data_IF_493450216877
#
_entry.id   IF_493450216877
#
_cell.length_a   1.000
_cell.length_b   1.000
_cell.length_c   1.000
_cell.angle_alpha   90.00
_cell.angle_beta   90.00
_cell.angle_gamma   90.00
#
_symmetry.space_group_name_H-M   'P 1'
#
loop_
_entity.id
_entity.type
_entity.pdbx_description
1 polymer ?
#
# COMPACT_ATOMS: atom_id res chain seq x y z
N UNK A 1 -74.35 -45.23 -38.13
CA UNK A 1 -73.91 -43.97 -37.89
C UNK A 1 -72.39 -44.25 -37.18
N UNK A 2 -71.50 -44.01 -37.52
CA UNK A 2 -69.93 -44.11 -37.15
C UNK A 2 -69.58 -43.18 -36.28
N UNK A 3 -69.02 -43.80 -34.70
CA UNK A 3 -68.28 -42.69 -33.25
C UNK A 3 -67.21 -42.30 -34.48
N UNK A 4 -66.88 -41.28 -34.46
CA UNK A 4 -66.16 -39.81 -34.69
C UNK A 4 -64.71 -39.97 -33.23
N UNK A 5 -63.63 -40.47 -33.93
CA UNK A 5 -62.63 -40.84 -33.02
C UNK A 5 -61.76 -39.19 -33.20
N UNK A 6 -61.65 -39.11 -31.96
CA UNK A 6 -60.60 -37.48 -31.75
C UNK A 6 -59.41 -38.16 -31.94
N UNK A 7 -58.58 -37.10 -32.82
CA UNK A 7 -57.01 -37.23 -32.44
C UNK A 7 -56.58 -36.31 -31.61
N UNK A 8 -55.98 -36.76 -30.92
CA UNK A 8 -55.40 -35.61 -29.67
C UNK A 8 -54.09 -34.82 -30.63
N UNK A 9 -53.91 -33.88 -30.38
CA UNK A 9 -52.83 -32.95 -30.89
C UNK A 9 -51.72 -33.52 -30.15
N UNK A 10 -50.83 -33.37 -31.08
CA UNK A 10 -48.88 -33.81 -30.59
C UNK A 10 -48.53 -32.33 -29.98
N UNK A 11 -48.17 -32.61 -28.79
CA UNK A 11 -47.69 -31.73 -28.13
C UNK A 11 -46.46 -31.00 -28.72
N UNK A 12 -45.91 -29.67 -28.60
CA UNK A 12 -45.19 -29.38 -29.32
C UNK A 12 -44.03 -29.47 -28.03
N UNK A 13 -42.43 -29.23 -28.71
CA UNK A 13 -41.32 -29.52 -27.10
C UNK A 13 -41.48 -28.38 -26.50
N UNK A 14 -41.89 -28.48 -24.98
CA UNK A 14 -41.66 -27.28 -23.82
C UNK A 14 -39.95 -26.66 -24.29
N UNK A 15 -40.22 -25.32 -24.94
CA UNK A 15 -38.84 -25.28 -24.66
C UNK A 15 -38.74 -24.65 -23.28
N UNK A 16 -37.51 -25.44 -22.51
CA UNK A 16 -36.95 -25.01 -21.34
C UNK A 16 -36.48 -23.62 -21.46
N UNK A 17 -36.48 -22.85 -20.56
CA UNK A 17 -36.30 -21.67 -19.84
C UNK A 17 -34.58 -21.98 -19.89
N UNK A 18 -33.56 -20.88 -21.07
CA UNK A 18 -32.61 -21.16 -20.19
C UNK A 18 -31.79 -20.25 -19.58
N UNK A 19 -31.30 -21.17 -18.52
CA UNK A 19 -30.84 -19.95 -17.25
C UNK A 19 -30.49 -18.90 -17.36
N UNK A 20 -30.71 -17.57 -17.20
CA UNK A 20 -30.05 -16.21 -17.05
C UNK A 20 -29.20 -16.40 -16.46
N UNK A 21 -28.17 -16.49 -16.81
CA UNK A 21 -26.39 -16.43 -15.45
C UNK A 21 -26.35 -15.24 -15.75
N UNK A 22 -26.09 -13.72 -14.79
CA UNK A 22 -25.18 -12.88 -14.38
C UNK A 22 -23.93 -13.37 -13.97
N UNK A 23 -22.78 -12.52 -14.52
CA UNK A 23 -21.41 -12.69 -14.06
C UNK A 23 -21.38 -11.67 -13.39
N UNK A 24 -20.99 -11.30 -12.08
CA UNK A 24 -20.84 -10.76 -11.38
C UNK A 24 -19.13 -10.25 -11.05
N UNK A 25 -19.30 -8.93 -11.66
CA UNK A 25 -17.71 -8.94 -11.22
C UNK A 25 -17.14 -8.54 -9.96
N UNK A 26 -16.58 -9.38 -9.26
CA UNK A 26 -16.42 -9.50 -7.62
C UNK A 26 -15.97 -8.19 -7.28
N UNK A 27 -16.46 -7.63 -6.25
CA UNK A 27 -16.47 -6.65 -5.26
C UNK A 27 -14.73 -6.54 -5.28
N UNK A 28 -14.67 -5.14 -5.34
CA UNK A 28 -12.95 -4.17 -5.02
C UNK A 28 -12.73 -4.94 -3.23
N UNK A 29 -11.96 -5.47 -3.13
CA UNK A 29 -11.29 -6.08 -2.22
C UNK A 29 -10.23 -5.01 -2.06
N UNK A 30 -10.39 -4.45 -0.83
CA UNK A 30 -9.04 -3.39 -0.51
C UNK A 30 -8.28 -4.45 0.28
N UNK A 31 -6.81 -3.97 -0.22
CA UNK A 31 -5.48 -4.51 0.17
C UNK A 31 -5.15 -4.74 2.00
N UNK A 32 -6.12 -4.08 1.96
CA UNK A 32 -6.13 -4.24 4.01
C UNK A 32 -7.93 -3.88 4.24
N UNK A 33 -8.20 -4.89 5.47
CA UNK A 33 -9.53 -5.01 5.81
C UNK A 33 -9.79 -3.80 6.83
N UNK A 34 -11.03 -2.39 6.94
CA UNK A 34 -11.05 -1.37 7.19
C UNK A 34 -10.55 -1.87 8.89
N UNK A 35 -11.03 -2.57 9.74
CA UNK A 35 -11.03 -2.96 11.07
C UNK A 35 -9.42 -2.72 11.13
N UNK A 36 -8.43 -3.53 10.69
CA UNK A 36 -6.98 -4.15 10.95
C UNK A 36 -6.54 -2.82 11.85
N UNK A 37 -6.61 -1.30 11.56
CA UNK A 37 -5.45 -0.53 11.55
C UNK A 37 -5.80 0.63 12.52
N UNK A 38 -7.76 0.60 13.46
CA UNK A 38 -8.17 1.32 13.93
C UNK A 38 -8.65 0.61 15.19
N UNK A 39 -8.52 -0.89 15.49
CA UNK A 39 -8.06 -1.34 16.79
C UNK A 39 -7.39 -1.10 17.54
N UNK A 40 -7.28 0.30 18.60
CA UNK A 40 -6.17 0.26 19.61
C UNK A 40 -6.80 -0.47 20.89
N UNK A 41 -6.59 -1.68 20.39
CA UNK A 41 -7.27 -2.62 21.66
C UNK A 41 -5.34 -2.10 22.29
N UNK A 42 -5.87 -2.41 23.25
CA UNK A 42 -4.90 -2.08 24.79
C UNK A 42 -3.50 -3.34 24.21
N UNK A 43 -2.24 -3.02 24.33
CA UNK A 43 -1.57 -3.34 23.58
C UNK A 43 -1.01 -4.93 24.03
N UNK A 44 -1.77 -6.12 23.69
CA UNK A 44 -1.96 -7.39 23.61
C UNK A 44 -0.68 -8.06 24.11
N UNK A 45 -0.35 -8.73 24.80
CA UNK A 45 0.57 -10.04 25.11
C UNK A 45 0.28 -11.59 24.98
N UNK A 46 1.31 -11.83 24.89
CA UNK A 46 0.97 -13.60 24.21
C UNK A 46 1.52 -14.03 24.89
N UNK A 47 2.34 -13.30 26.46
CA UNK A 47 3.17 -14.19 27.64
C UNK A 47 4.61 -13.80 27.16
N UNK A 48 5.56 -13.81 26.22
CA UNK A 48 7.26 -13.49 25.73
C UNK A 48 6.88 -12.35 25.30
N UNK A 49 5.87 -11.89 24.54
CA UNK A 49 6.33 -10.07 23.80
C UNK A 49 4.99 -9.31 23.83
N UNK A 50 5.24 -8.13 23.63
CA UNK A 50 4.03 -7.00 23.33
C UNK A 50 3.30 -6.75 22.16
N UNK A 51 2.51 -7.12 21.39
CA UNK A 51 2.14 -6.74 19.88
C UNK A 51 2.21 -5.06 19.60
N UNK A 52 2.50 -4.70 19.02
CA UNK A 52 1.76 -3.34 18.54
C UNK A 52 0.94 -2.89 18.04
N UNK A 53 0.76 -1.70 18.26
CA UNK A 53 -0.54 -1.26 18.26
C UNK A 53 -1.34 -1.22 16.99
N UNK A 54 -0.49 -1.20 15.97
CA UNK A 54 -0.68 -1.33 14.80
C UNK A 54 0.26 -2.73 13.71
N UNK A 55 -0.35 -3.03 12.66
CA UNK A 55 0.33 -3.33 12.31
C UNK A 55 1.51 -3.14 11.67
N UNK A 56 2.54 -3.73 11.79
CA UNK A 56 3.93 -2.85 11.69
C UNK A 56 4.15 -3.89 10.27
N UNK A 57 3.47 -4.90 9.48
CA UNK A 57 3.15 -5.13 8.59
C UNK A 57 2.57 -4.58 7.28
N UNK A 58 1.21 -4.11 7.49
CA UNK A 58 1.01 -3.31 7.43
C UNK A 58 1.62 -2.22 6.65
N UNK A 59 2.04 -1.17 7.79
CA UNK A 59 2.77 -0.30 7.49
C UNK A 59 3.59 -0.31 6.58
N UNK A 60 4.73 -1.33 6.73
CA UNK A 60 6.01 -1.74 5.51
C UNK A 60 4.90 -2.06 4.21
N UNK A 61 4.02 -2.64 3.87
CA UNK A 61 3.19 -2.55 2.94
C UNK A 61 2.94 -1.25 2.64
N UNK A 62 1.87 -0.39 2.83
CA UNK A 62 1.83 1.09 2.93
C UNK A 62 2.83 2.11 2.48
N UNK A 63 4.60 1.73 2.65
CA UNK A 63 5.44 2.55 2.84
C UNK A 63 5.18 2.82 1.17
N UNK A 64 5.21 1.92 0.31
CA UNK A 64 4.79 1.82 -0.93
C UNK A 64 3.57 2.27 -1.91
N UNK A 65 2.60 1.91 -1.22
CA UNK A 65 1.10 2.56 -1.89
C UNK A 65 1.47 3.70 -2.54
N UNK A 66 1.75 4.84 -1.83
CA UNK A 66 2.22 6.06 -2.99
C UNK A 66 3.38 6.54 -2.88
N UNK A 67 3.88 7.62 -3.95
CA UNK A 67 5.00 8.03 -4.45
C UNK A 67 5.09 8.89 -3.53
N UNK A 68 4.29 10.11 -2.78
CA UNK A 68 3.99 11.21 -2.07
C UNK A 68 3.93 10.90 -0.72
N UNK A 69 4.21 9.20 -0.55
CA UNK A 69 4.46 9.03 0.68
C UNK A 69 5.57 8.28 0.97
N UNK A 70 6.22 7.46 0.38
CA UNK A 70 7.68 7.01 0.55
C UNK A 70 8.65 8.10 -0.06
N UNK A 71 8.23 9.22 -0.81
CA UNK A 71 9.53 9.68 -1.26
C UNK A 71 9.81 11.06 -0.59
N UNK A 72 8.87 11.42 0.15
CA UNK A 72 9.59 12.23 1.80
C UNK A 72 10.27 11.71 2.52
N UNK A 73 9.96 10.05 2.86
CA UNK A 73 10.62 9.16 3.97
C UNK A 73 11.99 9.37 3.43
N UNK A 74 12.46 9.01 2.15
CA UNK A 74 13.40 8.68 2.17
C UNK A 74 14.49 9.35 1.67
N UNK A 75 13.51 10.85 1.33
CA UNK A 75 14.59 12.11 1.98
C UNK A 75 15.16 12.62 2.82
N UNK A 76 14.27 12.88 4.33
CA UNK A 76 14.50 13.25 5.29
C UNK A 76 15.62 12.25 5.76
N UNK A 77 15.83 10.54 5.40
CA UNK A 77 16.73 9.57 5.60
C UNK A 77 17.85 10.06 5.27
N UNK A 78 17.93 10.49 3.69
CA UNK A 78 19.30 10.83 3.10
C UNK A 78 19.65 12.12 3.76
N UNK A 79 18.78 12.91 4.09
CA UNK A 79 19.43 14.07 4.17
C UNK A 79 19.95 13.70 6.13
N UNK A 80 19.37 12.83 6.73
CA UNK A 80 20.01 12.80 8.28
C UNK A 80 21.22 11.68 7.70
N UNK A 81 21.32 10.92 6.96
CA UNK A 81 22.55 10.07 6.72
C UNK A 81 23.99 11.19 6.07
N UNK A 82 23.78 11.97 5.53
CA UNK A 82 24.54 12.93 5.00
C UNK A 82 24.67 13.40 5.83
N UNK A 83 24.29 14.05 7.08
CA UNK A 83 24.76 14.61 8.05
C UNK A 83 25.57 13.92 8.96
N UNK A 84 25.15 12.67 9.02
CA UNK A 84 25.55 11.79 9.78
C UNK A 84 27.30 11.39 10.03
N UNK A 85 28.08 11.83 11.11
CA UNK A 85 29.34 11.39 11.12
C UNK A 85 29.64 9.93 11.85
N UNK A 86 30.22 9.14 10.76
CA UNK A 86 30.27 7.98 10.91
C UNK A 86 30.86 7.82 12.42
N UNK A 87 30.51 6.54 13.06
CA UNK A 87 31.13 5.99 14.36
C UNK A 87 31.94 4.55 14.25
N UNK A 88 32.97 4.59 14.79
CA UNK A 88 33.55 3.17 14.79
C UNK A 88 32.58 1.86 15.21
N UNK A 89 31.72 2.26 16.22
CA UNK A 89 30.50 1.37 16.81
C UNK A 89 29.42 1.62 15.92
N UNK A 90 29.29 2.09 15.10
CA UNK A 90 27.62 2.44 14.51
C UNK A 90 28.28 3.05 12.94
N UNK A 91 27.84 2.06 11.77
CA UNK A 91 27.93 2.19 10.31
C UNK A 91 26.93 2.92 9.90
N UNK A 92 27.52 3.94 9.12
CA UNK A 92 26.52 4.78 8.30
C UNK A 92 25.55 4.12 7.80
N UNK A 93 25.34 2.36 7.16
CA UNK A 93 24.52 1.74 7.52
C UNK A 93 23.58 1.20 7.68
N UNK A 94 23.91 0.88 9.52
CA UNK A 94 23.08 0.66 10.17
C UNK A 94 21.97 1.73 10.85
N UNK A 95 22.81 3.17 10.94
CA UNK A 95 22.86 4.60 11.36
C UNK A 95 21.29 4.68 10.26
N UNK A 96 21.42 4.55 9.12
CA UNK A 96 20.69 4.46 7.60
C UNK A 96 19.03 3.64 7.44
N UNK A 97 19.56 2.03 8.51
CA UNK A 97 18.59 1.42 8.57
C UNK A 97 17.33 1.66 9.55
N UNK A 98 18.43 2.25 10.79
CA UNK A 98 17.74 2.96 12.56
C UNK A 98 16.71 3.96 11.77
N UNK A 99 17.53 5.41 11.43
CA UNK A 99 16.41 6.28 10.79
C UNK A 99 15.13 6.00 9.82
N UNK A 100 15.34 4.89 9.02
CA UNK A 100 14.41 4.38 8.24
C UNK A 100 13.48 3.80 8.71
N UNK A 101 13.54 2.94 10.17
CA UNK A 101 12.93 2.25 10.97
C UNK A 101 12.21 3.45 11.80
N UNK A 102 12.35 4.56 12.41
CA UNK A 102 11.80 5.53 12.90
C UNK A 102 10.78 5.69 12.31
N UNK A 103 11.81 6.53 10.78
CA UNK A 103 10.18 7.33 10.32
C UNK A 103 8.97 6.63 9.48
N UNK A 104 9.46 4.95 9.66
CA UNK A 104 8.18 4.58 8.92
C UNK A 104 7.52 3.56 10.29
N UNK A 105 8.13 3.49 11.24
CA UNK A 105 7.56 2.44 12.08
C UNK A 105 7.22 3.25 13.83
N UNK A 106 7.63 4.85 13.47
CA UNK A 106 7.31 5.16 15.10
C UNK A 106 8.68 4.63 15.84
N UNK A 107 9.50 3.66 15.63
CA UNK A 107 10.08 2.91 16.35
C UNK A 107 11.35 2.12 15.68
N UNK A 108 12.30 2.12 16.41
CA UNK A 108 13.99 1.75 15.99
C UNK A 108 14.48 1.13 16.89
N UNK A 109 15.67 0.15 16.34
CA UNK A 109 15.92 -0.77 17.53
C UNK A 109 17.56 -0.76 17.23
N UNK A 110 18.19 -0.85 18.34
CA UNK A 110 20.15 -1.10 18.03
C UNK A 110 20.33 -2.05 19.20
N UNK A 111 20.86 -3.25 18.64
CA UNK A 111 21.49 -4.17 19.33
C UNK A 111 23.24 -3.92 19.34
N UNK A 112 22.99 -3.88 21.05
CA UNK A 112 25.02 -3.82 21.72
C UNK A 112 25.47 -5.62 21.21
N UNK A 113 26.05 -5.61 20.34
CA UNK A 113 26.54 -6.59 19.55
C UNK A 113 27.78 -6.48 21.09
N UNK A 114 28.27 -7.79 21.12
CA UNK A 114 29.19 -8.20 22.53
C UNK A 114 30.83 -9.30 21.25
N UNK A 115 31.71 -9.05 22.00
CA UNK A 115 32.85 -9.66 21.13
C UNK A 115 32.70 -11.15 22.26
N UNK A 116 34.02 -11.62 21.79
CA UNK A 116 33.63 -13.10 22.76
C UNK A 116 34.32 -12.97 24.11
N UNK A 117 34.94 -11.83 24.58
CA UNK A 117 35.27 -11.43 25.85
C UNK A 117 34.78 -10.60 26.32
N UNK A 118 33.30 -9.79 26.21
CA UNK A 118 32.26 -9.47 26.45
C UNK A 118 32.44 -7.57 26.42
N UNK A 119 33.26 -6.84 25.45
CA UNK A 119 33.90 -5.64 25.22
C UNK A 119 32.52 -5.46 24.31
N UNK A 120 32.28 -4.49 24.23
CA UNK A 120 31.36 -3.83 22.72
C UNK A 120 31.96 -4.00 21.69
N UNK A 121 31.80 -4.63 20.48
CA UNK A 121 31.82 -4.90 19.25
C UNK A 121 31.38 -3.57 18.25
N UNK A 122 30.47 -3.66 17.54
CA UNK A 122 29.43 -2.74 17.74
C UNK A 122 27.89 -2.73 17.99
N UNK A 123 27.34 -1.50 17.28
CA UNK A 123 25.23 -1.60 17.40
C UNK A 123 25.25 -1.95 16.03
N UNK A 124 24.33 -2.49 16.14
CA UNK A 124 23.52 -3.64 14.81
C UNK A 124 21.94 -3.09 15.07
N UNK A 125 21.74 -2.51 13.77
CA UNK A 125 20.14 -2.24 13.14
C UNK A 125 19.02 -3.26 13.69
N UNK A 126 18.35 -3.26 14.43
CA UNK A 126 17.62 -4.74 14.62
C UNK A 126 16.11 -4.35 13.52
N UNK A 127 15.68 -5.08 12.70
CA UNK A 127 14.54 -4.14 11.93
C UNK A 127 13.58 -4.29 12.43
N UNK A 128 12.66 -2.83 12.68
CA UNK A 128 11.69 -2.66 13.93
C UNK A 128 10.49 -3.76 13.58
N UNK A 129 10.21 -4.00 11.93
CA UNK A 129 9.38 -4.94 11.58
C UNK A 129 9.03 -5.93 12.08
N UNK A 130 10.44 -6.67 12.79
CA UNK A 130 10.08 -8.06 13.22
C UNK A 130 10.67 -7.71 14.81
N UNK A 131 10.83 -7.18 15.32
CA UNK A 131 11.33 -6.25 16.71
C UNK A 131 9.86 -6.12 17.53
N UNK A 132 9.57 -6.76 18.59
CA UNK A 132 8.92 -6.95 19.52
C UNK A 132 9.45 -6.33 20.99
N UNK A 133 8.85 -6.02 21.33
CA UNK A 133 9.21 -5.54 23.00
C UNK A 133 8.44 -6.63 24.08
N UNK A 134 9.50 -7.59 24.60
CA UNK A 134 8.82 -8.36 25.85
C UNK A 134 8.24 -7.87 27.05
N UNK A 135 7.38 -8.88 27.80
CA UNK A 135 6.82 -8.39 28.45
C UNK A 135 7.30 -8.65 29.94
N UNK A 136 8.38 -9.17 30.38
CA UNK A 136 9.77 -8.52 30.71
C UNK A 136 10.72 -7.39 30.35
N UNK A 137 10.40 -6.68 31.32
CA UNK A 137 11.84 -5.28 31.38
C UNK A 137 12.76 -5.23 30.89
N UNK A 138 13.43 -4.47 29.64
CA UNK A 138 14.00 -4.26 28.89
C UNK A 138 14.42 -5.66 28.43
N UNK A 139 13.48 -6.32 27.84
CA UNK A 139 13.90 -7.88 26.88
C UNK A 139 13.37 -7.69 25.63
N UNK A 140 13.59 -7.66 24.65
CA UNK A 140 12.91 -7.55 23.40
C UNK A 140 13.46 -9.20 22.25
N UNK A 141 12.02 -9.19 21.58
CA UNK A 141 12.24 -10.27 20.80
C UNK A 141 12.64 -9.89 18.89
N UNK A 142 13.40 -10.90 18.78
CA UNK A 142 12.57 -10.73 17.21
C UNK A 142 12.23 -12.07 16.78
N UNK A 143 11.27 -11.88 15.64
CA UNK A 143 9.93 -12.34 15.74
C UNK A 143 9.62 -12.59 13.80
N UNK A 144 10.34 -13.81 13.44
CA UNK A 144 10.60 -13.86 11.78
C UNK A 144 9.13 -15.20 11.68
N UNK A 145 8.30 -15.15 10.70
CA UNK A 145 7.20 -15.89 10.17
C UNK A 145 7.57 -17.63 10.05
N UNK A 146 9.19 -17.68 10.10
CA UNK A 146 9.44 -18.97 9.53
C UNK A 146 10.81 -19.40 10.16
N UNK A 147 11.33 -19.02 11.62
CA UNK A 147 12.17 -19.06 12.49
C UNK A 147 11.54 -19.04 13.59
N UNK A 148 11.81 -19.69 15.12
CA UNK A 148 12.15 -19.40 16.07
C UNK A 148 11.76 -18.13 16.93
N UNK A 149 11.41 -17.55 17.87
CA UNK A 149 11.81 -15.85 18.20
C UNK A 149 13.13 -16.21 18.90
N UNK A 150 13.84 -15.22 18.41
CA UNK A 150 15.24 -14.80 19.31
C UNK A 150 14.98 -14.13 20.17
N UNK A 151 15.20 -14.61 21.24
CA UNK A 151 15.21 -13.46 22.72
C UNK A 151 16.37 -12.69 22.51
N UNK A 152 16.49 -11.36 22.35
CA UNK A 152 17.71 -10.51 22.95
C UNK A 152 18.05 -10.28 24.34
N UNK A 153 19.51 -10.38 24.44
CA UNK A 153 19.76 -10.48 26.20
C UNK A 153 18.89 -9.10 26.86
N UNK A 154 18.85 -9.07 28.13
CA UNK A 154 18.29 -7.56 28.70
C UNK A 154 19.27 -6.73 28.83
N UNK A 155 18.70 -5.57 28.32
CA UNK A 155 19.63 -4.43 28.29
C UNK A 155 20.47 -4.26 27.43
N UNK A 156 20.45 -5.41 26.15
CA UNK A 156 21.24 -5.14 24.95
C UNK A 156 20.52 -4.45 23.70
N UNK A 157 19.64 -4.12 24.01
CA UNK A 157 18.63 -3.23 22.90
C UNK A 157 18.26 -2.01 23.19
N UNK A 158 18.21 -0.92 22.62
CA UNK A 158 17.74 0.26 22.76
C UNK A 158 16.56 0.57 21.79
N UNK A 159 15.74 1.04 22.16
CA UNK A 159 14.18 1.33 21.44
C UNK A 159 13.95 2.81 21.59
N UNK A 160 14.40 3.26 20.79
CA UNK A 160 13.71 4.70 20.06
C UNK A 160 12.42 4.52 19.54
N UNK A 161 11.28 5.15 20.31
CA UNK A 161 10.50 5.37 19.98
C UNK A 161 9.52 6.79 19.93
N UNK A 162 8.59 7.46 18.91
CA UNK A 162 8.07 8.42 18.60
C UNK A 162 6.91 8.23 20.02
N UNK A 163 6.83 9.21 20.69
CA UNK A 163 5.45 9.23 21.56
C UNK A 163 4.12 8.95 20.50
N UNK A 164 3.54 8.52 21.74
CA UNK A 164 1.89 8.30 21.33
C UNK A 164 1.00 8.46 22.23
N UNK A 165 -0.20 9.26 22.24
CA UNK A 165 -0.99 9.62 23.04
C UNK A 165 -1.87 8.33 23.79
N UNK A 166 -2.02 7.56 23.59
CA UNK A 166 -2.46 6.17 23.86
C UNK A 166 -2.07 5.08 24.71
N UNK A 167 -0.91 5.05 24.56
CA UNK A 167 0.54 4.34 25.30
C UNK A 167 1.84 4.89 25.23
N UNK A 168 2.50 3.92 26.01
CA UNK A 168 3.95 4.43 26.24
C UNK A 168 4.74 3.07 25.94
N UNK A 169 4.40 1.91 25.10
CA UNK A 169 4.75 0.76 25.08
C UNK A 169 5.64 1.08 23.82
N UNK A 170 5.40 1.59 22.47
CA UNK A 170 5.92 1.50 21.29
C UNK A 170 5.06 3.04 20.88
N UNK A 171 5.86 3.61 20.12
CA UNK A 171 5.89 4.77 19.18
C UNK A 171 4.59 4.50 17.82
N UNK A 172 4.23 5.34 17.37
CA UNK A 172 2.70 5.32 16.09
C UNK A 172 4.04 6.42 15.37
N UNK A 173 3.99 6.63 13.85
CA UNK A 173 4.17 7.64 12.98
C UNK A 173 3.00 8.38 13.09
N UNK A 174 3.41 9.80 12.68
CA UNK A 174 2.79 10.90 12.93
C UNK A 174 2.14 10.62 11.21
N UNK A 175 2.29 10.40 10.59
CA UNK A 175 1.60 10.15 9.12
C UNK A 175 0.25 9.19 9.04
N UNK A 176 0.24 8.28 10.42
CA UNK A 176 -1.22 7.41 9.91
C UNK A 176 -2.54 7.94 10.00
N UNK A 177 -2.67 9.43 9.72
CA UNK A 177 -3.83 9.77 9.28
C UNK A 177 -4.17 9.95 8.04
N UNK A 178 -2.58 9.48 7.19
CA UNK A 178 -2.69 9.90 6.06
C UNK A 178 -2.76 8.75 5.33
N UNK A 179 -2.56 7.58 5.98
CA UNK A 179 -2.69 6.12 5.45
C UNK A 179 -3.59 5.80 4.19
N UNK A 180 -5.21 6.28 4.78
CA UNK A 180 -6.23 6.29 3.61
C UNK A 180 -5.93 6.89 2.58
N UNK A 181 -5.43 8.08 2.59
CA UNK A 181 -5.01 8.79 1.19
C UNK A 181 -3.85 8.02 0.90
N UNK A 182 -2.97 7.60 1.34
CA UNK A 182 -1.99 6.72 0.17
C UNK A 182 -2.51 4.97 -0.42
N UNK A 183 -3.67 4.42 0.19
CA UNK A 183 -4.14 3.56 -0.16
C UNK A 183 -5.43 3.85 -1.24
N UNK A 184 -5.65 4.72 -1.04
CA UNK A 184 -7.17 5.49 -2.37
C UNK A 184 -6.35 5.95 -3.26
N UNK A 185 -4.57 6.29 -3.07
CA UNK A 185 -4.22 6.82 -4.29
C UNK A 185 -3.68 5.53 -5.05
N UNK A 186 -3.03 4.70 -4.18
CA UNK A 186 -2.58 3.26 -5.25
C UNK A 186 -4.04 2.79 -5.71
N UNK A 187 -5.15 2.67 -5.13
CA UNK A 187 -6.25 2.52 -5.51
C UNK A 187 -6.71 2.87 -6.90
N UNK A 188 -6.25 4.09 -6.87
CA UNK A 188 -6.92 4.57 -8.40
C UNK A 188 -5.28 4.50 -9.08
N UNK A 189 -4.52 4.51 -8.88
CA UNK A 189 -3.22 3.97 -9.75
C UNK A 189 -3.75 2.72 -10.48
N UNK A 190 -3.40 1.50 -9.70
CA UNK A 190 -4.25 0.00 -10.46
C UNK A 190 -5.44 0.32 -11.08
N UNK A 191 -6.35 0.68 -10.36
CA UNK A 191 -7.58 1.02 -11.48
C UNK A 191 -7.61 1.59 -12.54
N UNK A 192 -6.65 2.27 -12.95
CA UNK A 192 -5.96 3.13 -14.32
C UNK A 192 -5.14 1.82 -14.87
N UNK A 193 -4.34 1.51 -14.00
CA UNK A 193 -3.47 0.73 -14.99
C UNK A 193 -3.88 -0.77 -15.56
N UNK A 194 -5.37 -1.60 -14.66
CA UNK A 194 -6.26 -2.58 -14.53
C UNK A 194 -6.97 -2.02 -16.29
N UNK A 195 -7.47 -0.92 -15.83
CA UNK A 195 -8.18 -0.18 -17.18
C UNK A 195 -7.86 -0.16 -18.79
N UNK A 196 -6.64 0.18 -18.51
CA UNK A 196 -5.76 0.23 -19.70
C UNK A 196 -4.89 -1.40 -20.22
N UNK A 197 -4.78 -2.02 -19.01
CA UNK A 197 -4.45 -3.05 -19.66
C UNK A 197 -5.59 -4.12 -20.51
N UNK A 198 -6.92 -3.84 -19.75
CA UNK A 198 -8.05 -4.18 -20.49
C UNK A 198 -8.97 -3.17 -21.80
N UNK A 199 -7.62 -2.73 -22.20
CA UNK A 199 -7.45 -1.60 -23.46
C UNK A 199 -9.04 -0.70 -23.34
N UNK A 200 -8.78 -0.32 -22.56
CA UNK A 200 -9.82 1.44 -21.98
C UNK A 200 -11.43 1.23 -21.84
N UNK A 201 -11.73 0.16 -21.46
CA UNK A 201 -13.03 -0.26 -21.48
C UNK A 201 -13.50 -0.91 -20.21
N UNK A 202 -14.56 -0.10 -19.74
CA UNK A 202 -14.92 -1.00 -18.22
C UNK A 202 -15.84 -2.15 -18.67
N UNK A 203 -15.87 -3.01 -19.95
CA UNK A 203 -16.64 -3.71 -20.47
C UNK A 203 -18.03 -3.12 -20.45
N UNK A 204 -19.09 -4.36 -21.24
CA UNK A 204 -20.34 -4.04 -22.01
C UNK A 204 -21.33 -5.23 -21.73
N UNK A 205 -22.24 -5.09 -21.31
CA UNK A 205 -23.66 -6.09 -21.53
C UNK A 205 -23.43 -6.42 -23.04
N UNK A 206 -23.56 -7.56 -23.06
CA UNK A 206 -23.76 -8.01 -24.89
C UNK A 206 -25.27 -8.86 -24.49
N UNK A 207 -26.59 -8.26 -24.93
CA UNK A 207 -28.06 -9.18 -24.81
C UNK A 207 -28.00 -9.40 -26.46
N UNK A 208 -28.40 -10.55 -26.81
CA UNK A 208 -28.73 -11.27 -27.76
C UNK A 208 -30.13 -11.54 -27.96
N UNK A 209 -31.17 -11.01 -28.11
CA UNK A 209 -32.21 -11.56 -28.38
C UNK A 209 -32.94 -12.15 -29.58
N UNK A 210 -32.33 -12.54 -30.72
CA UNK A 210 -32.15 -13.10 -31.91
C UNK A 210 -32.55 -14.86 -31.27
N UNK A 211 -33.13 -15.20 -31.84
CA UNK A 211 -32.74 -16.96 -31.87
C UNK A 211 -31.45 -17.39 -32.64
N UNK A 212 -30.11 -17.46 -32.52
CA UNK A 212 -28.84 -17.74 -32.76
C UNK A 212 -29.17 -19.20 -32.97
N UNK A 213 -29.61 -19.79 -34.18
CA UNK A 213 -30.19 -20.87 -34.29
C UNK A 213 -29.97 -22.06 -34.55
N UNK A 214 -28.42 -21.79 -33.30
CA UNK A 214 -27.57 -23.37 -32.79
C UNK A 214 -27.27 -22.24 -31.64
N UNK A 215 -27.45 -23.69 -30.19
CA UNK A 215 -26.30 -23.55 -29.08
C UNK A 215 -24.55 -22.91 -29.55
N UNK A 216 -24.75 -24.02 -30.62
CA UNK A 216 -22.83 -24.25 -30.79
C UNK A 216 -22.48 -22.96 -31.61
N UNK A 217 -23.32 -21.52 -31.72
CA UNK A 217 -23.08 -20.26 -32.16
C UNK A 217 -22.63 -19.54 -31.22
N UNK A 218 -23.88 -19.26 -29.92
CA UNK A 218 -24.15 -18.50 -28.40
C UNK A 218 -22.11 -19.20 -28.45
N UNK A 219 -22.06 -20.86 -27.92
CA UNK A 219 -20.82 -20.92 -27.25
C UNK A 219 -19.62 -20.16 -28.28
N UNK A 220 -19.34 -20.60 -29.47
CA UNK A 220 -18.35 -20.03 -29.83
C UNK A 220 -18.10 -18.10 -29.77
N UNK A 221 -19.61 -17.66 -29.79
CA UNK A 221 -19.72 -16.31 -29.84
C UNK A 221 -18.91 -16.11 -28.32
N UNK A 222 -19.06 -16.67 -27.14
CA UNK A 222 -19.15 -16.59 -25.89
C UNK A 222 -17.25 -16.93 -25.49
N UNK A 223 -16.78 -18.03 -26.95
CA UNK A 223 -15.20 -18.40 -26.14
C UNK A 223 -14.66 -17.42 -27.23
N UNK A 224 -14.83 -16.58 -28.31
CA UNK A 224 -14.54 -15.83 -28.73
C UNK A 224 -14.56 -14.28 -27.77
N UNK A 225 -15.41 -13.86 -27.21
CA UNK A 225 -15.74 -13.05 -26.24
C UNK A 225 -14.97 -12.88 -25.53
N UNK A 226 -14.66 -14.57 -24.89
CA UNK A 226 -13.89 -14.71 -23.20
C UNK A 226 -12.41 -14.94 -23.80
N UNK A 227 -12.10 -14.93 -25.15
CA UNK A 227 -10.73 -15.02 -25.58
C UNK A 227 -10.17 -13.51 -25.90
N UNK A 228 -11.18 -13.07 -26.13
CA UNK A 228 -10.70 -11.33 -26.28
C UNK A 228 -10.40 -10.42 -24.79
N UNK A 229 -10.56 -11.44 -23.71
CA UNK A 229 -10.27 -10.95 -22.53
C UNK A 229 -8.84 -11.10 -22.65
N UNK A 230 -8.03 -9.51 -21.68
CA UNK A 230 -6.77 -10.19 -21.80
C UNK A 230 -5.59 -8.79 -22.60
N UNK A 231 -4.70 -8.88 -21.95
CA UNK A 231 -3.79 -7.91 -22.64
C UNK A 231 -3.23 -8.03 -24.20
N UNK A 232 -3.26 -7.29 -24.80
CA UNK A 232 -3.38 -7.20 -26.37
C UNK A 232 -4.36 -7.80 -27.26
N UNK A 233 -5.63 -8.39 -26.92
CA UNK A 233 -6.58 -9.24 -27.53
C UNK A 233 -7.37 -8.19 -27.77
N UNK A 234 -7.97 -6.56 -28.56
CA UNK A 234 -8.76 -6.00 -29.02
C UNK A 234 -8.71 -6.42 -30.33
N UNK A 235 -8.93 -7.38 -30.68
CA UNK A 235 -9.71 -8.18 -32.50
C UNK A 235 -11.05 -7.78 -32.32
N UNK A 236 -11.63 -6.60 -32.88
CA UNK A 236 -13.08 -6.58 -33.58
C UNK A 236 -13.23 -8.12 -33.92
N UNK A 237 -14.50 -8.22 -33.32
CA UNK A 237 -15.39 -9.39 -33.65
C UNK A 237 -16.61 -8.92 -34.94
N UNK A 238 -16.09 -9.79 -35.81
CA UNK A 238 -17.25 -9.83 -36.47
C UNK A 238 -18.38 -10.80 -36.46
N UNK A 239 -19.56 -10.86 -36.73
CA UNK A 239 -20.36 -11.40 -36.18
C UNK A 239 -21.29 -11.39 -37.67
N UNK A 240 -21.90 -12.55 -38.47
CA UNK A 240 -22.57 -12.64 -39.62
C UNK A 240 -23.87 -13.28 -39.09
N UNK A 241 -25.13 -12.26 -38.98
CA UNK A 241 -26.70 -13.36 -38.91
C UNK A 241 -27.47 -12.84 -40.03
N UNK A 242 -27.24 -13.86 -41.28
CA UNK A 242 -28.02 -14.23 -42.25
C UNK A 242 -29.43 -13.94 -42.10
N UNK A 243 -30.20 -12.76 -42.28
CA UNK A 243 -31.58 -12.63 -41.63
C UNK A 243 -31.65 -12.00 -40.32
N UNK A 244 -30.53 -11.76 -39.71
CA UNK A 244 -30.99 -11.32 -38.25
C UNK A 244 -31.58 -9.95 -38.41
N UNK A 245 -32.39 -9.54 -37.06
CA UNK A 245 -33.17 -8.69 -36.73
C UNK A 245 -32.31 -7.26 -36.27
N UNK A 246 -32.37 -5.91 -36.69
CA UNK A 246 -31.44 -4.77 -36.63
C UNK A 246 -31.30 -4.73 -34.66
N UNK A 247 -32.30 -5.17 -34.11
CA UNK A 247 -32.20 -5.59 -32.41
C UNK A 247 -31.65 -6.83 -32.14
N UNK A 248 -31.35 -7.38 -32.57
CA UNK A 248 -31.10 -8.98 -32.30
C UNK A 248 -29.97 -9.26 -31.98
N UNK A 249 -28.63 -8.20 -31.76
CA UNK A 249 -27.53 -7.78 -30.50
C UNK A 249 -27.59 -6.33 -30.60
N UNK A 250 -27.74 -6.35 -28.99
CA UNK A 250 -27.45 -5.12 -28.05
C UNK A 250 -26.42 -5.11 -27.94
N UNK A 251 -25.23 -4.42 -27.82
CA UNK A 251 -24.01 -3.84 -26.80
C UNK A 251 -24.35 -2.85 -25.93
N UNK A 252 -24.56 -2.62 -24.41
CA UNK A 252 -25.37 -2.29 -23.91
C UNK A 252 -24.08 -1.45 -22.86
N UNK A 253 -23.18 -0.42 -23.44
CA UNK A 253 -22.36 -0.33 -22.70
C UNK A 253 -22.18 -0.08 -21.49
N UNK A 254 -21.50 -0.77 -20.23
CA UNK A 254 -21.58 0.01 -19.05
C UNK A 254 -20.94 0.88 -19.36
N UNK A 255 -21.96 2.34 -18.64
CA UNK A 255 -21.67 3.38 -18.93
C UNK A 255 -20.67 4.16 -17.65
N UNK A 256 -19.39 4.63 -18.56
CA UNK A 256 -18.42 4.66 -17.45
C UNK A 256 -18.81 6.05 -16.78
N UNK A 257 -19.67 5.72 -15.93
CA UNK A 257 -20.40 6.94 -15.07
C UNK A 257 -19.05 7.50 -13.85
N UNK A 258 -17.98 6.54 -13.85
CA UNK A 258 -16.45 7.20 -13.18
C UNK A 258 -15.71 7.96 -14.16
N UNK A 259 -15.88 9.06 -14.14
CA UNK A 259 -15.69 9.99 -15.17
C UNK A 259 -13.93 10.12 -15.40
N UNK A 260 -13.16 10.32 -15.98
CA UNK A 260 -11.57 10.32 -16.14
C UNK A 260 -11.31 11.56 -14.86
N UNK A 261 -11.85 12.58 -14.40
CA UNK A 261 -11.71 13.66 -14.03
C UNK A 261 -11.92 13.51 -12.55
N UNK A 262 -13.10 12.35 -12.05
CA UNK A 262 -12.58 12.13 -10.47
C UNK A 262 -11.64 11.16 -10.10
N UNK A 263 -11.16 10.51 -10.91
CA UNK A 263 -9.83 9.76 -11.23
C UNK A 263 -8.60 10.99 -10.73
N UNK A 264 -8.40 12.23 -11.43
CA UNK A 264 -7.62 13.11 -11.24
C UNK A 264 -7.77 13.66 -9.95
N UNK A 265 -9.30 13.97 -9.55
CA UNK A 265 -9.37 14.91 -8.82
C UNK A 265 -9.24 13.93 -7.22
N UNK A 266 -9.20 12.27 -7.22
CA UNK A 266 -8.97 11.86 -5.92
C UNK A 266 -6.99 11.97 -5.70
N UNK A 267 -6.65 11.54 -7.18
CA UNK A 267 -5.10 11.56 -7.13
C UNK A 267 -4.31 13.05 -6.40
N UNK A 268 -4.97 14.26 -6.56
CA UNK A 268 -4.47 15.44 -6.45
C UNK A 268 -4.92 15.60 -5.00
N UNK A 269 -6.10 15.31 -4.07
CA UNK A 269 -7.03 15.35 -3.02
C UNK A 269 -5.46 14.40 -1.92
N UNK A 270 -5.75 13.18 -2.77
CA UNK A 270 -4.95 12.31 -1.86
C UNK A 270 -3.38 12.55 -1.84
N UNK A 271 -2.96 13.06 -3.28
CA UNK A 271 -1.67 13.62 -2.48
C UNK A 271 -1.16 14.69 -1.57
N UNK A 272 -1.93 15.67 -1.87
CA UNK A 272 -1.90 17.00 -0.94
C UNK A 272 -1.99 16.52 0.34
N UNK A 273 -3.04 16.24 1.21
CA UNK A 273 -2.88 15.09 1.95
C UNK A 273 -1.57 14.52 2.55
N UNK A 274 -1.08 13.54 1.81
CA UNK A 274 -0.05 13.13 1.86
C UNK A 274 1.48 14.09 2.27
N UNK A 275 1.45 14.88 1.40
CA UNK A 275 2.33 15.99 1.09
C UNK A 275 2.25 16.66 2.69
N UNK A 276 0.83 17.03 2.84
CA UNK A 276 0.85 17.89 4.34
C UNK A 276 0.83 16.84 5.28
N UNK A 277 0.84 15.75 5.66
CA UNK A 277 1.78 15.01 6.73
C UNK A 277 3.25 14.41 6.48
N UNK A 278 3.63 14.69 5.99
CA UNK A 278 4.91 14.55 5.39
C UNK A 278 6.02 15.69 5.67
N UNK A 279 5.23 16.94 5.03
CA UNK A 279 5.58 18.53 5.33
C UNK A 279 7.24 18.55 4.93
N UNK A 280 7.82 17.80 4.02
CA UNK A 280 8.84 17.83 2.79
C UNK A 280 8.17 18.79 2.06
N UNK A 281 9.04 20.12 1.60
CA UNK A 281 9.25 20.89 0.29
C UNK A 281 9.04 19.84 -0.88
N UNK A 282 7.95 20.47 -1.73
CA UNK A 282 7.56 19.77 -3.16
C UNK A 282 9.12 19.66 -3.81
N UNK A 283 9.98 20.90 -3.92
CA UNK A 283 11.12 20.75 -4.06
C UNK A 283 11.98 19.80 -4.72
N UNK A 284 12.03 18.73 -3.35
CA UNK A 284 13.03 18.00 -2.81
C UNK A 284 12.59 17.35 -2.98
N UNK A 285 11.28 16.74 -3.70
CA UNK A 285 10.57 15.30 -3.65
C UNK A 285 10.64 15.00 -5.67
N UNK A 286 11.16 16.62 -6.38
CA UNK A 286 11.07 16.26 -7.70
C UNK A 286 9.69 16.47 -8.14
N UNK A 287 8.98 17.06 -7.68
CA UNK A 287 7.70 17.56 -8.02
C UNK A 287 7.88 18.97 -9.09
N UNK A 288 7.28 18.67 -10.08
CA UNK A 288 7.21 20.02 -10.78
C UNK A 288 6.22 20.86 -10.60
N UNK A 289 6.20 22.18 -10.29
CA UNK A 289 5.37 23.15 -10.47
C UNK A 289 4.23 23.21 -11.85
N UNK A 290 3.09 22.87 -11.40
CA UNK A 290 2.16 23.51 -12.28
C UNK A 290 1.35 24.84 -12.49
N UNK A 291 2.39 25.69 -12.42
CA UNK A 291 1.92 27.61 -12.45
C UNK A 291 3.45 27.93 -12.70
N UNK A 292 2.89 28.90 -13.53
CA UNK A 292 4.04 29.79 -13.98
C UNK A 292 5.07 31.07 -12.87
N UNK A 293 4.66 30.62 -12.11
CA UNK A 293 5.49 31.37 -10.53
C UNK A 293 6.67 30.16 -9.75
N UNK A 294 6.30 28.96 -10.12
CA UNK A 294 6.50 28.02 -9.70
C UNK A 294 6.53 28.34 -8.03
N UNK A 295 7.80 27.13 -7.73
CA UNK A 295 7.66 26.93 -5.57
C UNK A 295 8.61 27.76 -4.88
N UNK A 296 9.56 28.75 -5.88
CA UNK A 296 10.26 29.82 -5.17
C UNK A 296 11.88 29.53 -5.36
N UNK A 297 12.22 29.91 -3.88
CA UNK A 297 14.22 29.32 -3.53
C UNK A 297 14.19 28.33 -3.14
N UNK A 298 14.39 27.52 -3.21
CA UNK A 298 14.65 25.94 -2.84
C UNK A 298 15.83 26.21 -1.63
N UNK A 299 16.78 26.51 -1.61
CA UNK A 299 17.83 26.90 -0.80
C UNK A 299 16.92 27.43 0.76
N UNK A 300 16.36 28.66 0.87
CA UNK A 300 15.05 28.42 1.82
C UNK A 300 14.02 27.34 2.10
N UNK A 301 13.89 27.13 1.64
CA UNK A 301 13.07 26.04 1.45
C UNK A 301 13.67 24.80 2.26
N UNK A 302 14.51 24.70 2.00
CA UNK A 302 15.44 23.29 2.53
C UNK A 302 16.14 23.57 4.24
N UNK A 303 16.73 24.89 4.07
CA UNK A 303 17.01 25.15 5.41
C UNK A 303 15.76 25.10 6.40
N UNK A 304 14.36 25.70 6.02
CA UNK A 304 13.29 25.79 7.02
C UNK A 304 12.99 24.86 7.53
N UNK A 305 12.94 23.49 5.78
CA UNK A 305 12.11 22.02 6.39
C UNK A 305 13.58 21.56 7.13
N UNK A 306 15.03 21.44 7.33
CA UNK A 306 15.85 21.12 7.85
C UNK A 306 15.91 21.52 9.48
N UNK A 307 15.47 22.75 9.50
CA UNK A 307 15.67 23.34 11.01
C UNK A 307 14.02 22.70 11.94
N UNK A 308 13.08 22.63 11.39
CA UNK A 308 12.00 22.48 11.87
C UNK A 308 11.72 20.88 11.76
N UNK A 309 12.17 19.86 10.53
CA UNK A 309 11.98 18.83 10.77
C UNK A 309 12.86 18.02 10.84
N UNK A 310 13.99 17.78 10.68
CA UNK A 310 15.31 17.27 10.64
C UNK A 310 16.05 17.33 11.79
N UNK A 311 16.18 18.76 12.42
CA UNK A 311 16.86 18.82 13.85
C UNK A 311 16.45 18.33 14.62
N UNK A 312 15.07 18.18 14.99
CA UNK A 312 14.28 17.55 16.15
C UNK A 312 14.57 15.87 15.86
N UNK A 313 14.31 15.56 14.44
CA UNK A 313 14.48 14.25 14.46
C UNK A 313 16.33 13.75 14.67
N UNK A 314 17.44 14.73 14.44
CA UNK A 314 18.81 14.21 15.07
C UNK A 314 19.02 14.72 16.26
N UNK A 315 18.05 15.35 17.09
CA UNK A 315 18.14 15.34 18.15
C UNK A 315 17.30 14.27 19.16
N UNK A 316 16.09 13.47 18.86
CA UNK A 316 15.96 12.33 19.05
C UNK A 316 16.60 10.94 18.75
N UNK A 317 17.36 10.86 17.68
CA UNK A 317 18.18 10.03 17.05
C UNK A 317 19.71 10.18 18.25
N UNK A 318 19.60 11.26 19.10
CA UNK A 318 21.25 11.17 19.42
C UNK A 318 20.82 10.64 20.92
N UNK A 319 20.02 10.84 21.25
CA UNK A 319 19.25 9.65 23.07
C UNK A 319 20.17 8.56 22.86
N UNK A 320 20.53 7.76 21.80
CA UNK A 320 21.76 6.56 21.75
C UNK A 320 22.71 7.03 22.58
N UNK A 321 22.92 8.33 22.55
CA UNK A 321 24.47 8.74 23.46
C UNK A 321 24.47 8.90 25.01
N UNK A 322 23.26 9.08 25.52
CA UNK A 322 22.81 8.91 27.17
C UNK A 322 22.88 7.34 26.98
N UNK A 323 22.23 6.44 26.64
CA UNK A 323 22.20 5.11 26.54
C UNK A 323 23.01 4.59 26.78
N UNK A 324 24.31 4.94 25.30
CA UNK A 324 25.77 4.39 25.90
C UNK A 324 26.71 4.70 26.79
N UNK A 325 26.52 6.02 27.35
CA UNK A 325 27.19 6.48 28.03
C UNK A 325 28.51 7.46 27.17
N UNK A 326 28.32 7.63 26.09
CA UNK A 326 29.35 7.94 24.58
C UNK A 326 28.36 8.51 23.40
N UNK A 327 29.58 9.70 22.76
CA UNK A 327 29.01 10.21 21.64
C UNK A 327 29.41 9.33 19.86
N UNK A 328 28.02 8.54 20.07
CA UNK A 328 28.13 7.80 19.00
C UNK A 328 27.65 8.81 17.58
N UNK A 329 26.15 9.20 17.91
CA UNK A 329 25.71 9.32 16.97
C UNK A 329 25.67 11.73 17.06
N UNK A 330 26.39 11.84 16.19
CA UNK A 330 26.91 13.18 16.07
C UNK A 330 26.74 13.75 14.46
N UNK A 331 26.35 14.79 14.06
CA UNK A 331 26.28 15.16 12.99
C UNK A 331 26.85 16.61 12.52
N UNK A 332 26.80 17.01 11.17
CA UNK A 332 27.73 17.91 10.35
C UNK A 332 26.21 18.93 10.50
N UNK A 333 26.78 20.26 10.27
CA UNK A 333 25.80 21.21 10.20
C UNK A 333 25.32 21.00 8.61
N UNK A 334 23.47 20.89 8.06
CA UNK A 334 23.15 21.29 6.69
C UNK A 334 23.96 22.10 5.95
N UNK A 335 24.94 21.83 5.13
CA UNK A 335 25.49 22.99 4.17
C UNK A 335 24.56 22.74 2.86
N UNK A 336 24.64 23.81 2.29
CA UNK A 336 23.96 23.84 0.78
C UNK A 336 24.92 24.18 -0.09
#
# INVERSE_FOLDING_TARGET
>A
MKKRKYRQPTSAPVNQPQPMEAFTFGEPSAVLDRRDILDYAECIHNGRWIEPPISFSGLAKSLRAAVHHSSPIYVKRNILVSTFIPHPLLSQQDFSRFVLDYLVFGNAFLEKRLNRVGGLLRLESSPAKYTRRGVEDDVYWFVQSFKEPHRFEPGSVFHLLEPDINQEMYGLPEYISSLNSAWLNESATLFRRKYYQNGAHAGYIMYVTDAAQSGTDVDKLRAAMSNTKGLGNFKNLFFYAPNGKPDGIKIVPLSEVATKDDFFNIKNASRDDLLSAHRVPPQMMGIIPNNTGGFGDVEKASQVFVRNELVPLQERMKEINEWMNEKIINFNAYVF
#
